data_IF_695168148438
#
_entry.id   IF_695168148438
#
_cell.length_a   1.000
_cell.length_b   1.000
_cell.length_c   1.000
_cell.angle_alpha   90.00
_cell.angle_beta   90.00
_cell.angle_gamma   90.00
#
_symmetry.space_group_name_H-M   'P 1'
#
loop_
_entity.id
_entity.type
_entity.pdbx_description
1 polymer ?
#
# COMPACT_ATOMS: atom_id res chain seq x y z
N UNK A 1 -34.44 30.34 8.49
CA UNK A 1 -33.11 29.68 8.14
C UNK A 1 -32.11 30.35 8.50
N UNK A 2 -31.34 29.77 9.28
CA UNK A 2 -29.76 30.41 9.49
C UNK A 2 -28.95 30.26 8.12
N UNK A 3 -28.37 30.86 7.93
CA UNK A 3 -26.50 30.91 7.21
C UNK A 3 -25.84 29.77 7.52
N UNK A 4 -25.70 29.17 9.18
CA UNK A 4 -25.38 27.92 9.23
C UNK A 4 -26.00 26.46 9.07
N UNK A 5 -27.27 26.41 8.58
CA UNK A 5 -27.84 25.42 8.31
C UNK A 5 -27.11 25.16 6.73
N UNK A 6 -27.45 26.32 6.05
CA UNK A 6 -27.12 25.63 4.34
C UNK A 6 -25.91 25.16 4.27
N UNK A 7 -24.92 26.02 5.19
CA UNK A 7 -23.33 25.43 5.10
C UNK A 7 -23.13 24.36 5.56
N UNK A 8 -23.87 23.90 6.50
CA UNK A 8 -23.80 22.41 6.95
C UNK A 8 -24.16 21.24 6.03
N UNK A 9 -25.48 21.77 5.47
CA UNK A 9 -26.43 21.14 4.11
C UNK A 9 -25.06 21.19 3.17
N UNK A 10 -24.36 22.15 2.55
CA UNK A 10 -23.28 21.80 1.76
C UNK A 10 -22.30 20.91 2.11
N UNK A 11 -21.72 20.97 3.59
CA UNK A 11 -21.09 19.89 3.71
C UNK A 11 -21.18 18.53 3.50
N UNK A 12 -22.32 18.33 3.70
CA UNK A 12 -23.44 16.80 3.70
C UNK A 12 -23.25 16.56 2.18
N UNK A 13 -23.62 17.48 1.55
CA UNK A 13 -23.62 17.08 -0.10
C UNK A 13 -21.88 16.87 -0.49
N UNK A 14 -21.36 17.60 -0.05
CA UNK A 14 -19.61 16.91 -0.45
C UNK A 14 -19.00 16.02 0.44
N UNK A 15 -19.89 15.81 1.09
CA UNK A 15 -19.39 14.13 1.38
C UNK A 15 -19.25 12.81 0.65
N UNK A 16 -18.05 12.05 0.57
CA UNK A 16 -17.90 11.07 -0.46
C UNK A 16 -18.94 9.83 0.04
N UNK A 17 -19.81 9.53 -1.55
CA UNK A 17 -21.01 8.80 -1.09
C UNK A 17 -20.50 6.99 -0.93
N UNK A 18 -19.10 6.72 -0.98
CA UNK A 18 -18.36 6.02 -0.98
C UNK A 18 -17.91 6.21 0.10
N UNK A 19 -17.40 4.66 1.15
CA UNK A 19 -16.30 4.72 2.07
C UNK A 19 -14.88 4.64 1.48
N UNK A 20 -13.78 5.06 1.45
CA UNK A 20 -12.45 5.43 1.28
C UNK A 20 -11.56 4.97 1.95
N UNK A 21 -11.02 3.55 1.27
CA UNK A 21 -9.40 3.40 2.34
C UNK A 21 -8.53 3.59 1.23
N UNK A 22 -7.68 3.75 2.19
CA UNK A 22 -5.79 3.84 1.91
C UNK A 22 -5.06 2.18 2.28
N UNK A 23 -4.44 1.82 1.16
CA UNK A 23 -3.41 0.70 1.55
C UNK A 23 -1.94 0.38 1.31
N UNK A 24 -1.42 0.31 2.33
CA UNK A 24 -0.08 0.67 1.99
C UNK A 24 0.36 -0.83 1.30
N UNK A 25 1.43 -1.13 0.33
CA UNK A 25 1.81 -1.87 -0.52
C UNK A 25 3.28 -1.70 -0.37
N UNK A 26 4.04 -2.51 0.58
CA UNK A 26 5.63 -2.52 0.48
C UNK A 26 6.39 -4.06 0.03
N UNK A 27 7.23 -4.07 -0.38
CA UNK A 27 8.04 -4.95 -1.05
C UNK A 27 9.50 -5.48 0.06
N UNK A 28 9.85 -6.43 0.72
CA UNK A 28 10.73 -5.97 1.79
C UNK A 28 11.32 -7.65 1.16
N UNK A 29 12.74 -7.41 0.60
CA UNK A 29 13.66 -8.39 -0.07
C UNK A 29 14.03 -9.44 1.16
N UNK A 30 14.24 -9.12 2.09
CA UNK A 30 14.40 -9.95 3.34
C UNK A 30 13.67 -8.89 4.85
N UNK A 31 13.17 -10.11 6.13
CA UNK A 31 13.00 -9.32 7.33
C UNK A 31 13.83 -8.32 7.61
N UNK A 32 15.26 -7.71 7.25
CA UNK A 32 15.66 -6.45 7.78
C UNK A 32 15.97 -5.39 6.84
N UNK A 33 15.43 -5.99 5.76
CA UNK A 33 14.82 -4.41 4.74
C UNK A 33 14.71 -3.19 5.94
N UNK A 34 15.83 -2.51 5.22
CA UNK A 34 15.85 -0.90 6.01
C UNK A 34 14.66 -0.09 5.09
N UNK A 35 14.48 1.48 5.84
CA UNK A 35 13.61 1.82 5.26
C UNK A 35 14.07 2.24 3.51
N UNK A 36 15.46 2.33 3.62
CA UNK A 36 15.41 2.59 1.56
C UNK A 36 14.90 1.32 1.34
N UNK A 37 15.70 -0.02 1.60
CA UNK A 37 15.21 -1.11 0.75
C UNK A 37 13.73 -1.55 0.59
N UNK A 38 13.05 -0.46 1.54
CA UNK A 38 11.59 -0.78 1.30
C UNK A 38 10.87 0.31 0.63
N UNK A 39 11.48 1.59 0.20
CA UNK A 39 10.93 2.97 -0.62
C UNK A 39 11.99 2.25 -1.76
N UNK A 40 12.95 2.12 -2.24
CA UNK A 40 13.71 1.78 -3.13
C UNK A 40 14.28 0.73 -3.05
N UNK A 41 13.33 -0.43 -3.45
CA UNK A 41 14.97 -1.61 -3.37
C UNK A 41 15.39 -1.74 -4.60
N UNK A 42 16.55 -2.45 -4.29
CA UNK A 42 17.43 -2.85 -5.34
C UNK A 42 17.22 -3.93 -6.56
N UNK A 43 15.92 -4.51 -6.37
CA UNK A 43 15.22 -4.96 -7.32
C UNK A 43 13.88 -5.60 -6.85
N UNK A 44 13.23 -5.83 -7.67
CA UNK A 44 11.55 -6.09 -7.33
C UNK A 44 11.44 -7.31 -8.25
N UNK A 45 10.66 -8.64 -7.57
CA UNK A 45 10.56 -9.67 -8.06
C UNK A 45 9.11 -10.06 -9.37
N UNK A 46 9.49 -10.22 -10.08
CA UNK A 46 8.70 -10.18 -11.14
C UNK A 46 7.04 -10.74 -10.46
N UNK A 47 6.65 -11.82 -9.35
CA UNK A 47 5.51 -12.12 -8.41
C UNK A 47 4.87 -10.90 -7.99
N UNK A 48 5.27 -9.88 -7.50
CA UNK A 48 5.09 -8.94 -6.90
C UNK A 48 4.55 -8.10 -7.51
N UNK A 49 5.15 -7.64 -9.07
CA UNK A 49 4.89 -7.06 -10.01
C UNK A 49 3.29 -7.04 -10.78
N UNK A 50 2.93 -8.33 -10.97
CA UNK A 50 1.87 -8.92 -11.13
C UNK A 50 1.27 -9.23 -10.52
N UNK A 51 1.38 -9.47 -8.85
CA UNK A 51 0.34 -9.03 -7.61
C UNK A 51 -0.27 -7.82 -8.01
N UNK A 52 0.60 -6.35 -7.88
CA UNK A 52 0.26 -5.43 -7.87
C UNK A 52 -0.89 -4.74 -9.11
N UNK A 53 -0.28 -5.48 -9.96
CA UNK A 53 -1.25 -5.67 -11.10
C UNK A 53 -2.70 -6.05 -11.25
N UNK A 54 -2.61 -7.19 -10.00
CA UNK A 54 -3.62 -8.13 -9.82
C UNK A 54 -5.04 -7.23 -8.83
N UNK A 55 -3.96 -6.79 -7.91
CA UNK A 55 -4.54 -5.72 -7.05
C UNK A 55 -6.25 -5.30 -7.12
N UNK A 56 -5.91 -3.90 -8.32
CA UNK A 56 -6.61 -3.48 -9.15
C UNK A 56 -6.30 -2.82 -10.19
N UNK A 57 -6.78 -1.80 -10.82
CA UNK A 57 -7.17 -1.27 -12.36
C UNK A 57 -6.10 -0.17 -11.87
N UNK A 58 -5.15 -0.42 -12.89
CA UNK A 58 -4.38 0.86 -13.42
C UNK A 58 -4.93 1.98 -13.96
N UNK A 59 -4.86 3.04 -12.67
CA UNK A 59 -6.09 4.88 -13.33
C UNK A 59 -4.95 5.64 -13.74
N UNK A 60 -5.30 6.47 -14.63
CA UNK A 60 -4.50 7.23 -14.59
C UNK A 60 -4.75 8.83 -13.87
N UNK A 61 -4.45 9.47 -12.81
CA UNK A 61 -4.83 10.22 -11.77
C UNK A 61 -4.77 11.20 -12.10
N UNK A 62 -4.15 11.76 -14.22
CA UNK A 62 -4.81 12.86 -14.14
C UNK A 62 -6.51 13.36 -15.05
N UNK A 63 -7.11 12.09 -15.10
CA UNK A 63 -8.15 11.92 -15.63
C UNK A 63 -9.50 10.91 -14.59
N UNK A 64 -8.45 10.56 -13.60
CA UNK A 64 -9.25 9.97 -12.27
C UNK A 64 -10.53 11.05 -11.60
N UNK A 65 -11.38 10.82 -11.40
CA UNK A 65 -12.39 11.80 -10.41
C UNK A 65 -12.47 10.87 -8.94
N UNK A 66 -12.13 9.37 -9.09
CA UNK A 66 -12.63 9.20 -7.93
C UNK A 66 -11.37 9.33 -6.86
N UNK A 67 -11.61 8.62 -5.49
CA UNK A 67 -10.99 8.40 -4.98
C UNK A 67 -9.21 8.61 -4.89
N UNK A 68 -8.30 9.76 -4.94
CA UNK A 68 -6.91 9.57 -4.76
C UNK A 68 -5.84 9.55 -3.75
N UNK A 69 -6.99 9.69 -2.52
CA UNK A 69 -6.21 10.23 -1.08
C UNK A 69 -5.12 11.45 -1.50
N UNK A 70 -3.67 11.69 -1.03
CA UNK A 70 -2.91 12.83 -0.92
C UNK A 70 -1.87 12.27 -2.52
N UNK A 71 -2.30 11.64 -3.31
CA UNK A 71 -1.75 11.54 -5.04
C UNK A 71 -2.46 12.73 -5.88
N UNK A 72 -1.69 12.70 -6.83
CA UNK A 72 -2.14 14.00 -7.89
C UNK A 72 -0.70 13.61 -8.93
N UNK A 73 -1.54 13.81 -10.06
CA UNK A 73 -0.89 13.77 -11.32
C UNK A 73 0.66 14.53 -11.64
N UNK A 74 1.01 15.62 -10.30
CA UNK A 74 2.48 16.09 -9.91
C UNK A 74 3.46 15.25 -9.47
N UNK A 75 2.67 14.25 -8.59
CA UNK A 75 3.44 13.21 -7.79
C UNK A 75 3.55 11.33 -8.24
N UNK A 76 2.55 11.25 -9.13
CA UNK A 76 2.18 10.39 -9.25
C UNK A 76 1.35 10.32 -10.85
N UNK A 77 1.60 9.47 -11.66
CA UNK A 77 0.86 8.51 -12.70
C UNK A 77 -0.42 8.07 -12.98
N UNK A 78 -0.12 7.12 -12.79
CA UNK A 78 -1.23 6.11 -12.61
C UNK A 78 -0.81 5.29 -11.05
N UNK A 79 -1.87 4.67 -10.73
CA UNK A 79 -2.31 4.22 -9.47
C UNK A 79 -2.58 2.70 -9.15
N UNK A 80 -2.76 1.92 -8.73
CA UNK A 80 -3.82 0.64 -8.90
C UNK A 80 -4.72 1.18 -7.61
N UNK A 81 -6.03 0.77 -8.37
CA UNK A 81 -7.25 0.93 -7.71
C UNK A 81 -8.51 -0.05 -7.35
N UNK A 82 -9.32 0.38 -6.86
CA UNK A 82 -10.58 -0.77 -6.98
C UNK A 82 -12.04 -0.07 -6.45
N UNK A 83 -12.81 -0.30 -7.57
CA UNK A 83 -14.23 0.57 -6.83
C UNK A 83 -15.14 -0.35 -7.17
N UNK A 84 -15.89 -0.24 -6.17
CA UNK A 84 -16.71 -0.83 -6.36
C UNK A 84 -18.49 -0.52 -6.25
N UNK A 85 -19.74 -0.65 -5.59
CA UNK A 85 -21.00 0.49 -5.16
C UNK A 85 -20.74 0.85 -3.76
N UNK A 86 -20.19 0.41 -3.13
CA UNK A 86 -20.01 1.33 -1.94
C UNK A 86 -18.05 1.75 -1.27
N UNK A 87 -17.64 1.19 -2.03
CA UNK A 87 -15.93 1.34 -1.50
C UNK A 87 -15.22 1.54 -2.58
N UNK A 88 -14.12 2.54 -2.35
CA UNK A 88 -13.19 2.89 -3.43
C UNK A 88 -11.82 2.39 -1.96
N UNK A 89 -10.75 1.81 -3.07
CA UNK A 89 -9.66 1.78 -2.54
C UNK A 89 -8.70 2.29 -3.00
N UNK A 90 -7.45 2.53 -2.86
CA UNK A 90 -6.45 3.15 -3.22
C UNK A 90 -4.72 2.23 -2.38
N UNK A 91 -4.33 1.61 -3.41
CA UNK A 91 -3.09 0.53 -3.44
C UNK A 91 -1.83 1.80 -3.26
N UNK A 92 -1.43 2.16 -2.01
CA UNK A 92 -0.47 2.98 -1.95
C UNK A 92 1.15 2.24 -2.05
N UNK A 93 1.93 2.52 -2.89
CA UNK A 93 3.05 2.08 -3.50
C UNK A 93 4.05 2.79 -3.59
N UNK A 94 4.80 2.86 -2.95
CA UNK A 94 6.32 3.73 -3.27
C UNK A 94 6.86 4.02 -4.78
N UNK A 95 6.84 2.53 -5.46
CA UNK A 95 7.44 1.86 -6.90
C UNK A 95 6.81 2.91 -7.85
N UNK A 96 5.53 2.98 -8.05
CA UNK A 96 5.04 4.34 -8.73
C UNK A 96 4.79 5.28 -8.62
N UNK A 97 5.37 5.82 -7.72
CA UNK A 97 5.59 7.50 -7.60
C UNK A 97 6.53 7.93 -8.01
N UNK A 98 6.84 9.19 -8.99
CA UNK A 98 7.20 10.18 -9.89
C UNK A 98 8.44 10.19 -9.05
N UNK A 99 9.66 10.24 -9.31
CA UNK A 99 11.02 11.15 -9.02
C UNK A 99 10.58 12.80 -9.75
N UNK A 100 10.30 13.43 -8.90
CA UNK A 100 10.46 14.74 -9.21
C UNK A 100 11.94 15.23 -9.99
N UNK A 101 11.76 15.74 -11.30
CA UNK A 101 12.79 15.78 -12.43
C UNK A 101 13.64 17.22 -11.39
N UNK A 102 14.67 16.65 -10.93
CA UNK A 102 16.16 17.70 -10.59
C UNK A 102 16.23 18.35 -12.01
N UNK A 103 15.10 18.99 -12.79
CA UNK A 103 15.89 20.19 -13.45
C UNK A 103 16.73 21.45 -13.38
N UNK A 104 17.94 21.18 -13.98
CA UNK A 104 18.80 22.07 -13.89
C UNK A 104 20.67 22.04 -13.00
N UNK A 105 20.85 20.70 -12.40
CA UNK A 105 22.05 20.58 -12.03
C UNK A 105 23.24 19.71 -12.42
N UNK A 106 24.11 19.93 -12.73
CA UNK A 106 25.26 18.78 -13.59
C UNK A 106 25.11 17.61 -12.69
N UNK A 107 25.23 16.45 -14.27
CA UNK A 107 25.61 15.27 -13.74
C UNK A 107 26.49 14.59 -12.89
N UNK A 108 27.24 15.41 -12.37
CA UNK A 108 28.28 15.14 -11.79
C UNK A 108 28.36 14.79 -10.09
N UNK A 109 26.82 15.43 -9.84
CA UNK A 109 26.24 14.47 -8.51
C UNK A 109 25.59 13.87 -7.80
N UNK A 110 25.85 12.49 -8.70
CA UNK A 110 25.40 11.44 -8.68
C UNK A 110 24.67 11.28 -6.66
N UNK A 111 25.52 10.98 -5.99
CA UNK A 111 25.02 10.82 -5.07
C UNK A 111 24.09 11.84 -4.29
N UNK A 112 24.16 13.03 -4.40
CA UNK A 112 23.20 14.22 -4.11
C UNK A 112 21.51 14.02 -4.92
N UNK A 113 21.88 13.46 -5.77
CA UNK A 113 20.63 13.26 -6.53
C UNK A 113 19.63 11.75 -5.77
N UNK A 114 20.39 10.96 -5.75
CA UNK A 114 19.69 9.75 -5.27
C UNK A 114 19.30 9.58 -3.76
N UNK A 115 19.82 10.62 -2.51
CA UNK A 115 19.22 10.99 -1.59
C UNK A 115 18.00 12.12 -1.45
N UNK A 116 18.10 13.03 -2.32
CA UNK A 116 17.17 13.79 -2.46
C UNK A 116 15.54 13.45 -2.99
N UNK A 117 16.03 11.85 -4.01
CA UNK A 117 14.93 11.31 -4.49
C UNK A 117 14.22 10.43 -3.48
N UNK A 118 15.02 9.58 -2.60
CA UNK A 118 14.85 8.95 -1.74
C UNK A 118 13.78 10.07 -0.39
N UNK A 119 14.37 10.73 -0.32
CA UNK A 119 13.78 12.11 0.92
C UNK A 119 12.47 12.01 0.36
N UNK A 120 11.99 12.68 -0.77
CA UNK A 120 11.08 12.74 -1.68
C UNK A 120 9.96 11.72 -1.30
N UNK A 121 10.71 10.50 -2.26
CA UNK A 121 9.79 9.35 -2.20
C UNK A 121 9.12 9.49 -0.55
N UNK A 122 10.10 9.56 0.07
CA UNK A 122 9.66 9.25 1.88
C UNK A 122 8.66 10.20 2.54
N UNK A 123 9.21 11.21 2.33
CA UNK A 123 7.50 12.18 2.49
C UNK A 123 6.22 12.21 1.75
N UNK A 124 6.05 11.55 0.55
CA UNK A 124 5.09 11.42 -0.50
C UNK A 124 4.70 10.37 0.22
N UNK A 125 5.68 8.95 0.34
CA UNK A 125 4.91 7.64 0.71
C UNK A 125 3.86 7.54 2.29
N UNK A 126 5.13 8.43 3.21
CA UNK A 126 4.87 8.80 4.30
C UNK A 126 3.05 9.35 4.25
N UNK A 127 2.94 10.62 3.95
CA UNK A 127 1.94 11.30 3.71
C UNK A 127 0.79 10.73 3.40
N UNK A 128 0.76 9.55 2.44
CA UNK A 128 0.03 8.61 1.76
C UNK A 128 -0.69 7.55 2.94
N UNK A 129 0.26 6.97 3.51
CA UNK A 129 0.43 5.94 4.73
C UNK A 129 -0.91 6.22 6.07
N UNK A 130 -0.83 7.58 6.11
CA UNK A 130 -1.37 8.20 7.91
C UNK A 130 -2.70 7.57 8.09
N UNK A 131 -3.41 7.51 7.00
CA UNK A 131 -4.59 6.74 7.09
C UNK A 131 -4.97 5.08 7.06
N UNK A 132 -3.63 4.60 6.77
CA UNK A 132 -3.85 3.13 6.26
C UNK A 132 -4.33 2.15 7.30
N UNK A 133 -4.59 1.37 7.75
CA UNK A 133 -5.01 0.83 8.63
C UNK A 133 -4.77 -0.91 8.33
N UNK A 134 -4.56 -0.45 7.25
CA UNK A 134 -4.19 -2.38 6.40
C UNK A 134 -3.05 -2.02 5.70
N UNK A 135 -1.51 -2.93 5.73
CA UNK A 135 -0.43 -2.62 5.24
C UNK A 135 -0.19 -4.12 4.64
N UNK A 136 -0.03 -4.26 3.50
CA UNK A 136 0.34 -5.54 2.63
C UNK A 136 1.87 -5.52 2.28
N UNK A 137 2.34 -6.64 2.79
CA UNK A 137 3.63 -6.55 3.20
C UNK A 137 4.41 -7.58 2.23
N UNK A 138 4.76 -7.50 0.71
CA UNK A 138 5.24 -9.01 0.44
C UNK A 138 6.73 -9.23 0.66
N UNK A 139 6.97 -10.20 1.08
CA UNK A 139 7.89 -10.37 1.47
C UNK A 139 8.79 -11.85 0.70
N UNK A 140 10.28 -12.16 0.78
CA UNK A 140 10.49 -13.52 -0.37
C UNK A 140 10.79 -14.28 0.80
N UNK A 141 11.36 -14.17 2.58
CA UNK A 141 11.45 -14.69 3.20
C UNK A 141 10.74 -14.50 4.68
N UNK A 142 10.27 -15.68 5.53
CA UNK A 142 9.58 -14.88 6.77
C UNK A 142 10.29 -14.97 7.83
N UNK A 143 12.07 -15.29 7.68
CA UNK A 143 12.55 -15.78 9.43
C UNK A 143 12.89 -14.49 9.72
N UNK A 144 12.53 -14.10 11.05
CA UNK A 144 11.81 -12.82 11.99
C UNK A 144 10.60 -11.78 11.28
N UNK A 145 10.11 -12.26 10.58
CA UNK A 145 9.09 -11.48 10.10
C UNK A 145 8.05 -10.51 10.94
N UNK A 146 8.15 -10.93 12.42
CA UNK A 146 7.51 -10.10 13.34
C UNK A 146 8.06 -9.05 13.70
N UNK A 147 9.65 -9.08 13.84
CA UNK A 147 10.57 -7.31 13.50
C UNK A 147 10.40 -6.57 12.70
N UNK A 148 10.16 -7.02 11.45
CA UNK A 148 9.87 -6.08 10.01
C UNK A 148 8.49 -5.65 9.91
N UNK A 149 7.42 -6.51 10.59
CA UNK A 149 6.08 -5.76 10.93
C UNK A 149 6.34 -4.62 12.07
N UNK A 150 6.74 -4.85 13.05
CA UNK A 150 7.17 -3.35 14.01
C UNK A 150 7.81 -2.58 13.50
N UNK A 151 8.85 -3.09 12.79
CA UNK A 151 9.57 -1.37 11.54
C UNK A 151 8.65 -0.90 11.02
N UNK A 152 7.93 -1.65 10.30
CA UNK A 152 6.89 -1.13 9.74
C UNK A 152 6.22 -0.53 10.36
N UNK A 153 5.34 -0.96 11.34
CA UNK A 153 4.38 0.01 11.85
C UNK A 153 5.75 1.03 12.43
N UNK A 154 6.86 1.00 12.87
CA UNK A 154 7.26 2.21 13.90
C UNK A 154 7.55 3.18 13.28
N UNK A 155 8.42 2.95 11.81
CA UNK A 155 9.16 3.84 10.81
C UNK A 155 7.93 3.98 9.74
N UNK A 156 7.25 3.41 9.65
CA UNK A 156 6.84 3.67 8.04
C UNK A 156 5.14 3.86 7.40
N UNK A 157 4.51 2.83 8.29
CA UNK A 157 2.98 2.64 8.39
C UNK A 157 1.96 2.92 10.02
N UNK A 158 2.35 3.72 10.78
CA UNK A 158 1.96 3.94 12.07
C UNK A 158 0.64 3.69 12.53
N UNK A 159 -0.56 3.52 11.48
CA UNK A 159 -1.78 3.58 11.74
C UNK A 159 -1.98 2.59 11.31
N UNK A 160 -1.42 1.21 10.88
CA UNK A 160 -1.52 -0.09 10.86
C UNK A 160 -1.91 -1.08 12.05
N UNK A 161 -3.35 -1.03 11.82
CA UNK A 161 -3.47 -2.18 12.87
C UNK A 161 -3.52 -3.41 12.49
N UNK A 162 -3.61 -4.11 10.93
CA UNK A 162 -3.15 -5.09 10.43
C UNK A 162 -1.97 -4.93 9.23
N UNK A 163 -1.15 -6.29 9.64
CA UNK A 163 -0.36 -6.47 8.64
C UNK A 163 -0.41 -7.92 7.71
N UNK A 164 -0.44 -7.87 6.34
CA UNK A 164 -0.89 -8.76 5.87
C UNK A 164 0.63 -9.30 5.08
N UNK A 165 0.70 -10.17 5.61
CA UNK A 165 2.49 -10.72 4.61
C UNK A 165 1.90 -12.02 3.64
N UNK A 166 2.21 -11.37 2.47
CA UNK A 166 2.37 -12.43 1.08
C UNK A 166 3.72 -12.74 1.20
N UNK A 167 3.96 -14.46 0.67
CA UNK A 167 5.26 -14.51 0.98
C UNK A 167 4.82 -15.79 -0.62
N UNK A 168 6.28 -15.64 -1.12
CA UNK A 168 5.95 -17.17 -2.12
C UNK A 168 6.15 -18.69 -1.23
N UNK A 169 5.55 -19.65 -2.18
CA UNK A 169 5.03 -21.34 -1.52
C UNK A 169 6.37 -21.26 -1.91
N UNK A 170 7.47 -21.94 -0.70
CA UNK A 170 9.05 -22.73 -1.25
C UNK A 170 8.75 -23.64 -2.02
N UNK A 171 7.83 -24.44 -2.66
CA UNK A 171 7.58 -25.68 -3.25
C UNK A 171 6.88 -26.06 -4.71
N UNK A 172 6.26 -24.18 -4.55
CA UNK A 172 5.14 -24.72 -5.39
C UNK A 172 4.78 -23.19 -6.54
N UNK A 173 5.16 -23.02 -7.19
CA UNK A 173 5.55 -21.73 -8.25
C UNK A 173 3.80 -21.57 -8.24
N UNK A 174 3.65 -20.11 -8.03
CA UNK A 174 2.33 -19.46 -8.03
C UNK A 174 1.92 -19.40 -7.41
N UNK A 175 1.98 -20.27 -6.34
CA UNK A 175 1.45 -20.24 -4.58
C UNK A 175 2.18 -19.48 -3.55
N UNK A 176 1.45 -18.55 -2.91
CA UNK A 176 1.65 -17.57 -1.87
C UNK A 176 0.88 -17.68 -0.63
N UNK A 177 1.92 -18.28 0.64
CA UNK A 177 1.11 -17.97 1.96
C UNK A 177 1.03 -16.60 2.48
N UNK A 178 0.01 -16.73 3.04
CA UNK A 178 -0.81 -15.68 3.97
C UNK A 178 -0.88 -15.81 5.31
N UNK A 179 0.47 -14.64 5.82
CA UNK A 179 0.41 -14.50 7.50
C UNK A 179 -0.01 -13.23 7.97
N UNK A 180 -1.51 -12.88 8.81
CA UNK A 180 -1.64 -11.74 9.10
C UNK A 180 -1.05 -12.15 10.53
N UNK A 181 -0.83 -10.46 10.84
CA UNK A 181 0.16 -10.24 12.04
C UNK A 181 -1.19 -8.45 12.44
N UNK A 182 -0.94 -8.59 13.79
CA UNK A 182 -1.13 -7.40 14.17
C UNK A 182 -0.37 -6.66 14.50
N UNK A 183 -0.33 -4.79 14.62
CA UNK A 183 0.35 -3.91 14.76
C UNK A 183 1.81 -3.91 15.52
N UNK A 184 1.34 -5.34 16.39
CA UNK A 184 2.30 -5.61 17.82
C UNK A 184 3.57 -6.76 17.04
N UNK A 185 3.33 -6.59 15.83
CA UNK A 185 3.81 -8.17 15.36
C UNK A 185 3.42 -9.73 15.46
N UNK A 186 2.16 -9.78 15.88
CA UNK A 186 1.93 -11.02 17.01
C UNK A 186 0.77 -11.81 15.38
N UNK A 187 0.67 -12.50 15.78
CA UNK A 187 -0.30 -13.53 15.20
C UNK A 187 -1.10 -13.86 16.12
N UNK A 188 -2.58 -13.48 15.82
CA UNK A 188 -3.41 -13.82 16.60
C UNK A 188 -4.35 -14.61 15.93
N UNK A 189 -4.50 -16.10 17.01
CA UNK A 189 -5.16 -17.16 16.82
C UNK A 189 -6.92 -16.76 16.12
N UNK A 190 -6.84 -17.22 15.06
CA UNK A 190 -7.95 -17.05 14.33
C UNK A 190 -8.58 -15.99 13.40
N UNK A 191 -7.09 -14.89 13.47
CA UNK A 191 -7.44 -13.47 12.70
C UNK A 191 -7.52 -13.93 11.01
N UNK A 192 -8.60 -12.96 11.01
CA UNK A 192 -9.73 -13.11 9.90
C UNK A 192 -9.44 -12.09 9.11
N UNK A 193 -9.21 -11.57 8.09
CA UNK A 193 -9.93 -10.30 7.54
C UNK A 193 -10.26 -10.72 6.23
N UNK A 194 -12.12 -10.56 6.05
CA UNK A 194 -12.90 -10.88 5.27
C UNK A 194 -12.44 -12.75 4.35
N UNK A 195 -12.23 -12.94 3.36
CA UNK A 195 -12.18 -14.23 3.21
C UNK A 195 -10.43 -14.19 3.71
N UNK A 196 -9.14 -13.99 3.81
CA UNK A 196 -8.06 -13.76 4.14
C UNK A 196 -7.73 -14.61 5.49
N UNK A 197 -7.19 -15.56 5.98
CA UNK A 197 -7.34 -16.14 7.07
C UNK A 197 -5.81 -16.28 7.38
N UNK A 198 -5.27 -16.50 8.50
CA UNK A 198 -3.73 -16.88 8.63
C UNK A 198 -2.93 -18.19 8.63
N UNK A 199 -2.46 -18.18 7.89
CA UNK A 199 -1.93 -19.60 7.63
C UNK A 199 -2.08 -20.05 5.97
N UNK A 200 -3.22 -19.11 5.56
CA UNK A 200 -4.12 -19.56 4.13
C UNK A 200 -2.77 -19.90 3.01
N UNK A 201 -2.96 -20.50 1.40
CA UNK A 201 -2.38 -20.90 0.98
C UNK A 201 -3.51 -20.57 -0.30
N UNK A 202 -2.55 -19.49 -1.38
CA UNK A 202 -3.49 -18.81 -2.56
C UNK A 202 -2.69 -18.91 -3.93
N UNK A 203 -3.43 -19.11 -4.63
CA UNK A 203 -3.10 -19.30 -5.94
C UNK A 203 -2.62 -17.71 -6.41
N UNK A 204 -1.72 -17.68 -7.74
CA UNK A 204 -1.72 -16.13 -8.23
C UNK A 204 -3.07 -15.72 -8.83
N UNK A 205 -3.58 -16.27 -9.11
CA UNK A 205 -4.33 -16.10 -9.93
C UNK A 205 -6.08 -15.66 -9.45
N UNK A 206 -5.91 -16.14 -7.92
CA UNK A 206 -6.93 -15.42 -6.52
C UNK A 206 -6.48 -14.28 -5.69
N UNK A 207 -4.90 -14.05 -5.53
CA UNK A 207 -4.16 -13.33 -5.06
C UNK A 207 -4.82 -12.08 -4.69
N UNK A 208 -5.39 -11.37 -6.32
CA UNK A 208 -5.31 -9.63 -5.98
C UNK A 208 -6.37 -9.90 -5.69
N UNK A 209 -7.86 -10.36 -6.28
CA UNK A 209 -8.92 -10.60 -5.90
C UNK A 209 -9.34 -10.69 -4.03
N UNK A 210 -8.39 -11.62 -3.70
CA UNK A 210 -8.67 -12.27 -2.48
C UNK A 210 -7.69 -10.89 -1.23
N UNK A 211 -7.34 -10.37 -1.65
CA UNK A 211 -6.88 -9.34 -1.15
C UNK A 211 -7.56 -8.07 -1.06
N UNK A 212 -8.15 -8.21 -2.41
CA UNK A 212 -9.26 -6.61 -2.41
C UNK A 212 -10.67 -7.30 -2.04
N UNK A 213 -11.13 -8.11 -1.60
CA UNK A 213 -11.85 -8.84 -0.34
C UNK A 213 -11.97 -8.26 0.50
N UNK A 214 -11.10 -8.90 1.25
CA UNK A 214 -10.80 -8.19 3.06
C UNK A 214 -11.40 -7.01 3.03
N UNK A 215 -10.80 -6.14 2.20
CA UNK A 215 -11.10 -4.32 2.73
C UNK A 215 -12.13 -4.17 2.70
N UNK A 216 -13.03 -5.21 2.23
CA UNK A 216 -14.48 -4.74 2.24
C UNK A 216 -15.40 -4.96 3.80
N UNK A 217 -14.54 -6.16 4.62
CA UNK A 217 -14.78 -6.68 6.02
C UNK A 217 -14.75 -5.81 6.77
N UNK A 218 -13.93 -4.64 7.24
CA UNK A 218 -13.83 -3.76 8.20
C UNK A 218 -14.90 -2.80 8.52
N UNK A 219 -16.21 -3.28 7.97
CA UNK A 219 -17.84 -2.61 8.17
C UNK A 219 -18.21 -3.30 9.05
#
# INVERSE_FOLDING_TARGET
>A
MSEAFFKDLERMDTLPERECFGVSVLYAGDCQSTMEDLLCPKSISTDFFEFLQSVGQSVELKDHVGYHGVLNPSNCNTVPYFASRNVEILFNTPYIMKEQSLEGKDSDKLPIASEILFKQRKELFLASTYENHATVIWVENLIAVENLVKYVVSEVAPSTTVAIIIHPHSSISGMYNIRLLNSLGIIEDNLSIGPLNDGMCISKIALGVLTTDCQKAYD
#
